data_IF_573163287986
#
_entry.id   IF_573163287986
#
_cell.length_a   1.000
_cell.length_b   1.000
_cell.length_c   1.000
_cell.angle_alpha   90.00
_cell.angle_beta   90.00
_cell.angle_gamma   90.00
#
_symmetry.space_group_name_H-M   'P 1'
#
loop_
_entity.id
_entity.type
_entity.pdbx_description
1 polymer ?
#
# COMPACT_ATOMS: atom_id res chain seq x y z
N UNK A 1 -4.72 -5.92 -21.61
CA UNK A 1 -4.96 -7.11 -21.10
C UNK A 1 -5.59 -7.41 -19.97
N UNK A 2 -6.01 -8.44 -20.06
CA UNK A 2 -8.02 -8.76 -19.51
C UNK A 2 -7.25 -8.98 -18.06
N UNK A 3 -6.00 -8.94 -17.53
CA UNK A 3 -5.73 -9.97 -16.15
C UNK A 3 -4.35 -9.46 -15.33
N UNK A 4 -3.89 -7.90 -15.52
CA UNK A 4 -2.89 -7.29 -15.01
C UNK A 4 -3.75 -6.22 -14.69
N UNK A 5 -3.14 -6.57 -13.22
CA UNK A 5 -3.15 -4.82 -12.40
C UNK A 5 -2.40 -3.66 -12.47
N UNK A 6 -1.21 -3.92 -12.88
CA UNK A 6 -0.23 -2.87 -12.93
C UNK A 6 0.18 -3.49 -14.22
N UNK A 7 0.53 -2.44 -15.59
CA UNK A 7 1.22 -2.96 -16.36
C UNK A 7 1.87 -1.48 -16.81
N UNK A 8 3.67 -1.66 -16.74
CA UNK A 8 4.51 -0.42 -16.90
C UNK A 8 5.39 -0.56 -18.07
N UNK A 9 5.32 0.52 -18.82
CA UNK A 9 6.27 0.39 -19.86
C UNK A 9 6.63 1.69 -20.04
N UNK A 10 8.18 1.56 -20.20
CA UNK A 10 9.41 2.54 -19.95
C UNK A 10 9.37 3.74 -19.35
N UNK A 11 8.79 3.60 -18.19
CA UNK A 11 8.10 4.79 -16.84
C UNK A 11 9.74 4.80 -16.67
N UNK A 12 10.26 6.24 -16.66
CA UNK A 12 11.21 6.85 -15.82
C UNK A 12 10.66 8.21 -15.47
N UNK A 13 11.43 8.61 -14.79
CA UNK A 13 11.11 9.68 -13.61
C UNK A 13 12.78 10.88 -13.11
N UNK A 14 12.94 11.68 -13.61
CA UNK A 14 14.12 12.48 -13.47
C UNK A 14 13.20 14.09 -12.77
N UNK A 15 14.33 14.20 -11.91
CA UNK A 15 14.01 15.34 -10.73
C UNK A 15 15.67 16.52 -11.44
N UNK A 16 15.12 17.51 -11.76
CA UNK A 16 16.64 18.22 -12.52
C UNK A 16 17.35 17.14 -12.98
N UNK A 17 18.89 16.74 -13.03
CA UNK A 17 19.66 16.32 -13.56
C UNK A 17 20.03 14.68 -12.88
N UNK A 18 19.27 14.75 -11.51
CA UNK A 18 18.78 13.25 -11.45
C UNK A 18 17.85 12.26 -11.97
N UNK A 19 18.19 10.94 -12.54
CA UNK A 19 17.49 9.74 -12.77
C UNK A 19 17.28 9.36 -11.37
N UNK A 20 16.15 8.94 -11.12
CA UNK A 20 15.17 8.34 -10.08
C UNK A 20 14.53 6.94 -10.68
N UNK A 21 13.84 7.01 -11.76
CA UNK A 21 13.51 6.15 -12.27
C UNK A 21 14.24 5.81 -13.63
N UNK A 22 14.64 4.80 -14.28
CA UNK A 22 15.08 4.53 -15.94
C UNK A 22 14.55 3.32 -16.19
N UNK A 23 13.35 3.45 -16.81
CA UNK A 23 13.27 2.50 -18.18
C UNK A 23 12.51 1.46 -17.53
N UNK A 24 11.59 1.86 -16.15
CA UNK A 24 11.38 0.60 -16.01
C UNK A 24 9.73 -0.14 -16.77
N UNK A 25 9.99 -1.26 -16.82
CA UNK A 25 9.02 -2.19 -17.43
C UNK A 25 9.13 -3.30 -16.52
N UNK A 26 7.70 -3.52 -16.18
CA UNK A 26 6.92 -4.51 -15.58
C UNK A 26 5.72 -4.82 -15.81
N UNK A 27 4.94 -5.91 -15.31
CA UNK A 27 3.34 -6.31 -14.71
C UNK A 27 3.57 -7.01 -13.39
N UNK A 28 2.41 -6.76 -13.33
CA UNK A 28 1.73 -7.45 -11.89
C UNK A 28 0.37 -7.84 -12.61
N UNK A 29 0.33 -9.32 -12.46
CA UNK A 29 -1.08 -9.78 -12.97
C UNK A 29 -2.22 -9.72 -11.26
N UNK A 30 -3.66 -9.58 -12.11
CA UNK A 30 -4.36 -10.01 -10.64
C UNK A 30 -4.47 -11.39 -9.66
N UNK A 31 -4.74 -11.25 -8.53
CA UNK A 31 -4.78 -11.74 -7.90
C UNK A 31 -3.27 -12.64 -7.51
N UNK A 32 -2.71 -11.93 -6.92
CA UNK A 32 -1.26 -11.91 -7.11
C UNK A 32 -0.28 -11.13 -6.32
N UNK A 33 0.74 -11.63 -5.48
CA UNK A 33 1.56 -10.55 -4.46
C UNK A 33 2.73 -10.69 -5.73
N UNK A 34 3.35 -9.52 -5.67
CA UNK A 34 4.15 -9.19 -6.44
C UNK A 34 5.48 -8.11 -5.53
N UNK A 35 6.31 -8.54 -5.27
CA UNK A 35 7.81 -8.49 -4.36
C UNK A 35 8.31 -7.10 -5.60
N UNK A 36 8.45 -5.71 -5.41
CA UNK A 36 9.51 -4.63 -5.70
C UNK A 36 10.36 -4.84 -4.87
N UNK A 37 11.44 -5.35 -5.46
CA UNK A 37 12.59 -5.75 -4.15
C UNK A 37 14.12 -4.94 -5.00
N UNK A 38 14.32 -4.01 -3.92
CA UNK A 38 15.86 -3.11 -4.55
C UNK A 38 16.23 -2.22 -3.12
N UNK A 39 17.41 -1.99 -3.36
CA UNK A 39 18.03 -1.37 -2.18
C UNK A 39 17.53 0.08 -2.02
N UNK A 40 17.74 0.95 -0.78
CA UNK A 40 17.36 2.07 -0.55
C UNK A 40 18.03 3.07 -1.64
N UNK A 41 17.03 3.79 -2.43
CA UNK A 41 17.43 4.92 -3.68
C UNK A 41 17.09 4.25 -5.14
N UNK A 42 16.56 3.08 -4.90
CA UNK A 42 16.74 2.48 -6.47
C UNK A 42 15.34 2.42 -7.26
N UNK A 43 14.46 3.59 -6.71
CA UNK A 43 13.31 4.44 -7.39
C UNK A 43 12.27 3.76 -7.01
N UNK A 44 11.86 2.95 -5.76
CA UNK A 44 10.98 1.93 -5.07
C UNK A 44 9.77 2.98 -4.87
N UNK A 45 10.17 3.87 -4.27
CA UNK A 45 8.64 4.92 -3.62
C UNK A 45 8.49 5.64 -4.44
N UNK A 46 9.35 6.15 -5.12
CA UNK A 46 9.12 6.83 -6.59
C UNK A 46 8.40 6.60 -7.69
N UNK A 47 8.82 5.07 -8.14
CA UNK A 47 7.41 4.49 -8.91
C UNK A 47 6.49 3.85 -8.19
N UNK A 48 6.26 3.67 -7.16
CA UNK A 48 5.04 3.79 -6.05
C UNK A 48 3.94 4.89 -6.24
N UNK A 49 4.85 6.14 -6.56
CA UNK A 49 4.30 7.41 -6.03
C UNK A 49 3.57 7.78 -7.54
N UNK A 50 4.25 7.43 -8.85
CA UNK A 50 3.47 7.64 -9.87
C UNK A 50 2.89 6.60 -10.51
N UNK A 51 2.56 5.41 -9.79
CA UNK A 51 1.64 4.70 -9.80
C UNK A 51 0.37 5.10 -9.00
N UNK A 52 0.91 6.02 -8.30
CA UNK A 52 -0.71 6.25 -7.34
C UNK A 52 -1.27 7.78 -7.61
N UNK A 53 -0.83 8.18 -9.11
CA UNK A 53 -0.20 9.52 -9.57
C UNK A 53 -0.40 10.65 -8.34
N UNK A 54 0.54 10.39 -7.23
CA UNK A 54 1.14 11.57 -6.56
C UNK A 54 2.28 12.45 -7.59
N UNK A 55 3.03 11.68 -8.44
CA UNK A 55 3.76 12.29 -9.14
C UNK A 55 3.65 12.06 -10.48
N UNK A 56 3.87 12.79 -11.50
CA UNK A 56 3.65 12.58 -12.95
C UNK A 56 5.31 11.87 -13.28
N UNK A 57 5.11 10.75 -14.14
CA UNK A 57 6.48 10.50 -14.78
C UNK A 57 6.89 11.77 -15.85
N UNK A 58 8.16 11.44 -16.36
CA UNK A 58 9.10 12.12 -16.46
C UNK A 58 8.82 12.00 -18.83
N UNK A 59 9.03 10.42 -18.66
CA UNK A 59 8.69 9.89 -19.80
C UNK A 59 7.78 8.12 -19.48
N UNK A 60 7.64 7.21 -20.45
CA UNK A 60 6.48 6.54 -20.68
C UNK A 60 4.99 6.48 -20.36
N UNK A 61 4.63 5.07 -19.67
CA UNK A 61 3.29 4.94 -19.87
C UNK A 61 3.25 4.26 -18.90
N UNK A 62 1.85 3.65 -18.00
CA UNK A 62 1.23 2.58 -17.41
C UNK A 62 -0.15 2.07 -17.13
N UNK A 63 -0.71 1.41 -17.12
CA UNK A 63 -1.80 1.37 -16.51
C UNK A 63 -2.30 0.60 -15.07
N UNK A 64 -2.77 0.72 -14.33
CA UNK A 64 -3.58 0.59 -13.31
C UNK A 64 -4.82 0.63 -12.87
N UNK A 65 -5.38 -1.42 -12.95
CA UNK A 65 -6.58 -1.93 -12.92
C UNK A 65 -7.30 -1.15 -14.15
N UNK A 66 -6.46 -1.52 -15.48
CA UNK A 66 -6.49 -1.38 -16.94
C UNK A 66 -7.09 0.33 -17.01
N UNK A 67 -6.59 1.26 -16.37
CA UNK A 67 -7.13 3.02 -16.58
C UNK A 67 -5.52 3.27 -16.73
N UNK A 68 -5.66 4.42 -17.12
CA UNK A 68 -3.86 5.24 -17.59
C UNK A 68 -4.05 5.82 -16.24
N UNK A 69 -2.41 5.85 -16.01
CA UNK A 69 -1.89 6.45 -14.52
C UNK A 69 -1.94 7.88 -14.86
N UNK A 70 -2.07 8.29 -15.83
CA UNK A 70 -2.77 9.71 -15.99
C UNK A 70 -3.79 10.25 -15.82
N UNK A 71 -4.95 9.34 -15.21
CA UNK A 71 -5.97 9.33 -14.95
C UNK A 71 -6.30 8.84 -13.66
N UNK A 72 -5.80 9.15 -13.00
CA UNK A 72 -5.64 8.60 -11.12
C UNK A 72 -7.21 8.48 -10.62
N UNK A 73 -8.01 9.45 -11.08
CA UNK A 73 -9.37 9.37 -10.15
C UNK A 73 -10.38 8.27 -10.69
N UNK A 74 -9.73 7.12 -11.94
CA UNK A 74 -10.99 6.48 -12.45
C UNK A 74 -10.30 4.99 -11.55
N UNK A 75 -9.08 5.04 -11.35
CA UNK A 75 -8.59 4.16 -10.68
C UNK A 75 -8.43 3.61 -9.27
N UNK A 76 -7.76 5.01 -8.49
CA UNK A 76 -7.73 4.97 -7.17
C UNK A 76 -8.83 4.95 -6.49
N UNK A 77 -10.33 4.42 -6.47
CA UNK A 77 -10.94 4.58 -5.57
C UNK A 77 -11.17 2.85 -5.36
N UNK A 78 -10.81 2.11 -6.65
CA UNK A 78 -10.64 0.73 -6.27
C UNK A 78 -8.56 0.04 -5.35
N UNK A 79 -7.91 0.97 -5.38
CA UNK A 79 -6.81 1.06 -4.99
C UNK A 79 -6.88 1.31 -3.26
N UNK A 80 -5.78 0.42 -2.68
CA UNK A 80 -5.89 1.03 -1.13
C UNK A 80 -3.93 1.01 -1.34
N UNK A 81 -3.67 2.21 -0.51
CA UNK A 81 -2.12 2.55 -0.12
C UNK A 81 -1.80 2.71 1.26
N UNK A 82 -0.64 2.30 1.11
CA UNK A 82 0.25 2.80 2.77
C UNK A 82 1.90 3.08 1.69
N UNK A 83 2.22 4.22 1.76
CA UNK A 83 3.51 5.35 1.37
C UNK A 83 4.13 5.51 2.85
N UNK A 84 5.10 5.36 3.03
CA UNK A 84 6.43 5.59 3.73
C UNK A 84 5.56 6.14 5.55
N UNK A 85 4.90 4.79 5.74
CA UNK A 85 4.33 4.34 6.98
C UNK A 85 3.18 5.67 7.76
N UNK A 86 2.48 5.05 8.73
CA UNK A 86 1.35 5.18 8.47
C UNK A 86 0.78 6.71 9.77
N UNK A 87 0.66 7.62 8.97
CA UNK A 87 0.66 9.11 9.89
C UNK A 87 -0.53 8.98 10.51
N UNK A 88 -1.16 8.77 12.15
CA UNK A 88 -2.14 9.01 12.69
C UNK A 88 -2.16 9.60 13.59
N UNK A 89 -3.57 10.20 14.05
CA UNK A 89 -3.66 10.84 15.06
C UNK A 89 -3.41 10.24 16.51
N UNK A 90 -2.11 10.67 17.21
CA UNK A 90 -1.53 10.07 18.40
C UNK A 90 -2.21 10.13 19.85
N UNK A 91 -3.18 11.11 19.67
CA UNK A 91 -4.25 11.03 21.25
C UNK A 91 -5.55 10.24 20.58
N UNK A 92 -5.78 9.62 19.54
CA UNK A 92 -6.96 8.59 18.89
C UNK A 92 -6.86 7.67 19.31
N UNK A 93 -7.06 6.81 19.61
CA UNK A 93 -7.58 5.45 19.59
C UNK A 93 -7.39 4.91 18.05
N UNK A 94 -7.12 3.54 18.18
CA UNK A 94 -7.20 2.75 16.80
C UNK A 94 -8.33 2.87 15.63
N UNK A 95 -9.29 2.64 16.50
CA UNK A 95 -10.33 2.48 15.90
C UNK A 95 -10.82 4.27 15.72
N UNK A 96 -10.67 5.22 16.36
CA UNK A 96 -11.08 6.56 15.83
C UNK A 96 -10.31 6.99 15.00
N UNK A 97 -9.12 6.79 14.92
CA UNK A 97 -8.08 6.74 13.54
C UNK A 97 -9.29 6.29 12.34
N UNK A 98 -9.22 4.92 12.14
CA UNK A 98 -9.94 4.29 11.08
C UNK A 98 -11.40 5.23 10.80
N UNK A 99 -12.32 5.50 11.61
CA UNK A 99 -13.53 6.24 11.46
C UNK A 99 -13.26 7.32 10.90
N UNK A 100 -12.17 8.32 11.61
CA UNK A 100 -11.81 9.45 10.51
C UNK A 100 -11.48 9.52 9.52
N UNK A 101 -10.30 8.60 8.97
CA UNK A 101 -10.14 7.93 7.72
C UNK A 101 -11.26 7.47 6.60
N UNK A 102 -12.07 6.97 7.65
CA UNK A 102 -13.62 6.21 6.69
C UNK A 102 -14.60 7.89 6.59
N UNK A 103 -14.37 8.38 6.96
CA UNK A 103 -15.40 9.38 6.94
C UNK A 103 -14.90 10.76 5.44
N UNK A 104 -13.62 10.82 6.03
CA UNK A 104 -12.89 11.80 5.19
C UNK A 104 -13.53 11.17 3.81
N UNK A 105 -12.59 9.62 3.61
CA UNK A 105 -12.71 9.11 2.53
C UNK A 105 -13.91 8.59 1.40
N UNK A 106 -15.60 8.83 2.92
CA UNK A 106 -16.12 8.69 2.26
C UNK A 106 -16.85 7.19 1.74
N UNK A 107 -16.27 6.49 2.87
CA UNK A 107 -16.13 4.66 3.70
C UNK A 107 -17.24 5.03 4.53
N UNK A 108 -17.97 3.17 4.12
CA UNK A 108 -18.80 3.20 5.52
C UNK A 108 -18.09 3.02 6.86
N UNK A 109 -18.09 3.30 8.31
CA UNK A 109 -17.29 3.24 9.33
C UNK A 109 -17.84 2.24 10.25
N UNK A 110 -19.13 1.28 9.36
CA UNK A 110 -19.48 -0.21 9.63
C UNK A 110 -18.31 -1.19 9.77
N UNK A 111 -17.41 -1.13 8.64
CA UNK A 111 -16.19 -1.85 8.65
C UNK A 111 -15.20 -1.82 9.13
N UNK A 112 -14.96 -0.97 10.14
CA UNK A 112 -13.86 -0.36 11.08
C UNK A 112 -13.57 -1.37 11.92
N UNK A 113 -14.43 -2.41 12.77
CA UNK A 113 -14.33 -3.39 13.36
C UNK A 113 -13.73 -4.55 12.63
N UNK A 114 -14.06 -4.90 11.67
CA UNK A 114 -13.72 -6.09 10.86
C UNK A 114 -12.58 -6.02 10.38
N UNK A 115 -12.72 -4.31 10.41
CA UNK A 115 -11.02 -4.64 9.47
C UNK A 115 -9.70 -4.34 10.57
N UNK A 116 -9.92 -3.60 11.86
CA UNK A 116 -9.79 -4.22 13.01
C UNK A 116 -9.39 -5.78 13.29
N UNK A 117 -9.89 -6.49 13.16
CA UNK A 117 -10.24 -7.84 13.82
C UNK A 117 -8.94 -8.32 12.36
N UNK A 118 -9.60 -8.07 11.25
CA UNK A 118 -8.39 -9.11 10.24
C UNK A 118 -7.03 -8.73 10.12
N UNK A 119 -6.97 -7.64 10.93
CA UNK A 119 -5.55 -7.23 11.28
C UNK A 119 -4.83 -7.32 12.53
N UNK A 120 -5.32 -8.11 13.11
CA UNK A 120 -4.72 -8.57 14.36
C UNK A 120 -4.91 -7.69 15.73
N UNK A 121 -5.90 -6.61 15.09
CA UNK A 121 -5.75 -5.23 16.72
C UNK A 121 -7.26 -4.94 16.82
N UNK A 122 -8.35 -6.35 16.32
CA UNK A 122 -9.58 -6.28 17.49
C UNK A 122 -9.69 -5.92 19.11
N UNK A 123 -8.67 -6.25 19.93
CA UNK A 123 -8.22 -6.37 21.13
C UNK A 123 -8.20 -5.11 21.54
N UNK A 124 -7.22 -4.13 20.65
CA UNK A 124 -6.69 -3.00 20.73
C UNK A 124 -6.75 -1.81 19.86
N UNK A 125 -8.49 -2.39 19.43
CA UNK A 125 -8.63 -0.92 18.63
C UNK A 125 -8.82 0.32 19.64
N UNK A 126 -9.72 0.35 21.05
CA UNK A 126 -9.57 1.34 21.91
C UNK A 126 -8.50 1.88 22.26
N UNK A 127 -7.20 1.05 22.59
CA UNK A 127 -6.02 1.92 22.67
C UNK A 127 -5.53 2.50 21.79
N UNK A 128 -5.13 3.66 23.06
CA UNK A 128 -4.39 4.92 21.91
C UNK A 128 -3.39 4.45 21.02
N UNK A 129 -3.75 5.25 19.92
CA UNK A 129 -2.55 5.05 18.97
C UNK A 129 -1.16 5.39 19.45
N UNK A 130 -0.36 6.55 20.03
CA UNK A 130 0.55 6.67 20.45
C UNK A 130 1.10 5.40 21.52
N UNK A 131 0.30 4.40 22.10
CA UNK A 131 0.71 2.96 22.89
C UNK A 131 0.85 2.23 22.33
N UNK A 132 0.59 2.05 20.41
CA UNK A 132 0.77 1.09 19.79
C UNK A 132 2.42 0.56 19.34
N UNK A 133 3.09 -0.78 19.50
CA UNK A 133 3.98 -0.84 18.58
C UNK A 133 4.30 -0.52 17.49
N UNK A 134 5.64 -0.40 17.08
CA UNK A 134 5.87 -0.25 15.63
C UNK A 134 4.59 -1.46 14.88
N UNK A 135 4.82 -2.63 14.90
CA UNK A 135 4.07 -3.42 13.93
C UNK A 135 2.91 -3.24 14.15
N UNK A 136 2.03 -2.51 15.45
CA UNK A 136 0.81 -2.37 15.20
C UNK A 136 0.38 -0.93 14.66
N UNK A 137 0.84 -0.02 14.32
CA UNK A 137 1.32 1.03 13.80
C UNK A 137 1.20 0.28 12.21
N UNK A 138 2.02 -0.18 11.39
CA UNK A 138 1.88 -1.19 10.61
C UNK A 138 1.01 -1.86 10.29
N UNK A 139 0.36 -2.50 10.70
CA UNK A 139 -0.88 -3.15 10.76
C UNK A 139 -2.03 -2.10 10.26
N UNK A 140 -2.34 -1.58 11.49
CA UNK A 140 -3.76 -0.16 11.58
C UNK A 140 -2.86 0.56 10.39
N UNK A 141 -2.23 0.57 9.30
CA UNK A 141 -1.85 1.24 8.27
C UNK A 141 -2.14 0.88 7.27
N UNK A 142 -1.83 -0.73 7.51
CA UNK A 142 -2.73 -1.70 6.17
C UNK A 142 -4.23 -1.81 6.15
N UNK A 143 -4.87 -1.79 7.67
CA UNK A 143 -6.30 -1.50 7.76
C UNK A 143 -7.03 -0.44 7.31
N UNK A 144 -6.44 0.61 7.27
CA UNK A 144 -6.45 2.16 6.52
C UNK A 144 -6.36 1.96 4.89
N UNK A 145 -5.52 0.87 4.54
CA UNK A 145 -5.32 1.20 3.26
C UNK A 145 -6.40 -0.01 2.77
N UNK A 146 -6.98 -1.15 3.40
CA UNK A 146 -8.39 -1.70 3.02
C UNK A 146 -9.69 -1.09 3.21
N UNK A 147 -9.95 -0.03 3.97
CA UNK A 147 -11.18 0.63 3.77
C UNK A 147 -12.04 0.89 2.44
N UNK A 148 -11.65 1.18 1.36
CA UNK A 148 -11.75 0.98 0.39
C UNK A 148 -12.72 -0.32 -0.26
N UNK A 149 -12.36 -1.12 0.05
CA UNK A 149 -12.29 -2.34 0.02
C UNK A 149 -12.07 -2.84 -1.47
N UNK A 150 -10.35 -2.47 -1.53
CA UNK A 150 -9.92 -2.29 -2.69
C UNK A 150 -9.59 -3.85 -3.54
N UNK A 151 -9.14 -3.75 -4.95
CA UNK A 151 -8.66 -4.62 -5.63
C UNK A 151 -7.55 -4.93 -5.82
N UNK A 152 -6.75 -3.87 -5.66
CA UNK A 152 -5.27 -3.67 -5.87
C UNK A 152 -4.94 -2.97 -4.23
N UNK A 153 -3.63 -3.47 -3.70
CA UNK A 153 -3.39 -2.81 -2.44
C UNK A 153 -1.96 -2.92 -3.06
N UNK A 154 -1.19 -1.41 -2.65
CA UNK A 154 0.18 -1.46 -2.81
C UNK A 154 0.76 -0.17 -1.37
N UNK A 155 1.82 -1.30 -0.86
CA UNK A 155 2.30 -1.40 0.24
C UNK A 155 4.06 -0.68 -0.03
N UNK A 156 4.18 0.41 0.83
CA UNK A 156 5.91 0.93 0.55
C UNK A 156 6.31 0.60 1.64
N UNK A 157 7.01 -0.55 1.69
CA UNK A 157 8.08 -1.12 2.64
C UNK A 157 7.53 -0.87 4.06
N UNK A 158 6.37 -1.71 4.07
CA UNK A 158 5.18 -2.48 4.81
C UNK A 158 6.08 -3.48 6.46
N UNK A 159 7.33 -3.40 6.04
CA UNK A 159 7.80 -4.77 6.94
C UNK A 159 9.66 -3.70 7.61
N UNK A 160 9.28 -2.41 7.06
CA UNK A 160 10.48 -1.51 7.48
C UNK A 160 10.46 -1.32 8.62
N UNK A 161 11.92 -1.73 9.67
CA UNK A 161 11.82 -1.65 10.87
C UNK A 161 10.87 -2.33 11.72
N UNK A 162 10.36 -3.65 11.70
CA UNK A 162 10.02 -4.42 12.34
C UNK A 162 10.82 -5.37 12.65
N UNK A 163 10.61 -6.00 14.29
CA UNK A 163 11.71 -7.29 14.17
C UNK A 163 11.04 -8.77 13.92
N UNK A 164 11.83 -9.52 13.79
CA UNK A 164 11.49 -10.83 12.90
C UNK A 164 9.77 -10.94 13.21
N UNK A 165 9.47 -11.07 14.06
CA UNK A 165 8.01 -12.10 14.71
C UNK A 165 7.20 -10.74 13.61
N UNK A 166 7.41 -9.51 13.99
CA UNK A 166 6.11 -8.35 13.60
C UNK A 166 6.58 -8.47 12.11
N UNK A 167 7.71 -8.83 11.32
CA UNK A 167 7.76 -9.20 9.73
C UNK A 167 6.89 -10.52 9.34
N UNK A 168 7.31 -11.61 10.12
CA UNK A 168 6.10 -12.71 10.20
C UNK A 168 4.60 -12.13 10.08
N UNK A 169 3.72 -11.48 11.33
CA UNK A 169 3.09 -11.18 11.15
C UNK A 169 2.18 -10.61 10.12
N UNK A 170 3.28 -9.68 9.65
CA UNK A 170 2.60 -8.82 8.49
C UNK A 170 2.71 -9.50 6.99
N UNK A 171 3.80 -10.61 7.18
CA UNK A 171 3.76 -11.51 5.78
C UNK A 171 2.25 -12.68 5.64
N UNK A 172 2.11 -12.61 6.80
CA UNK A 172 1.20 -13.97 7.12
C UNK A 172 -0.49 -13.25 6.62
N UNK A 173 -0.51 -12.00 7.00
CA UNK A 173 -1.68 -10.96 6.93
C UNK A 173 -1.82 -10.79 5.10
N UNK A 174 -0.42 -10.47 4.27
CA UNK A 174 -0.44 -10.03 3.49
C UNK A 174 -0.86 -11.45 2.84
N UNK A 175 -0.21 -12.95 2.84
CA UNK A 175 -0.81 -13.91 2.38
C UNK A 175 -2.64 -14.12 2.24
N UNK A 176 -3.38 -13.97 3.91
CA UNK A 176 -4.39 -14.28 3.94
C UNK A 176 -5.12 -13.29 3.14
N UNK A 177 -4.81 -12.12 2.84
CA UNK A 177 -5.36 -11.06 2.21
C UNK A 177 -5.45 -11.75 0.18
N UNK A 178 -4.18 -12.28 0.18
CA UNK A 178 -4.17 -12.55 -1.44
C UNK A 178 -4.86 -13.63 -1.44
N UNK A 179 -4.78 -15.08 -0.58
CA UNK A 179 -5.69 -16.02 -0.72
C UNK A 179 -7.57 -15.51 -0.25
N UNK A 180 -7.93 -14.38 -0.08
CA UNK A 180 -9.13 -14.15 -0.05
C UNK A 180 -9.16 -13.09 -1.60
N UNK A 181 -8.41 -12.97 -2.38
CA UNK A 181 -8.49 -12.45 -4.09
C UNK A 181 -8.01 -11.23 -4.37
N UNK A 182 -7.11 -10.71 -3.02
CA UNK A 182 -7.16 -9.33 -3.09
C UNK A 182 -5.36 -9.33 -4.14
N UNK A 183 -5.00 -8.27 -4.98
CA UNK A 183 -3.78 -8.08 -5.62
C UNK A 183 -3.17 -7.20 -4.67
N UNK A 184 -1.88 -7.94 -4.38
CA UNK A 184 -1.03 -6.99 -3.85
C UNK A 184 0.45 -7.00 -3.92
N UNK A 185 0.82 -5.23 -4.12
CA UNK A 185 1.91 -4.71 -4.47
C UNK A 185 2.84 -4.39 -3.34
N UNK A 186 4.05 -4.77 -3.39
CA UNK A 186 4.77 -4.71 -1.98
C UNK A 186 6.17 -4.20 -2.54
N UNK A 187 6.90 -3.35 -2.28
CA UNK A 187 8.16 -2.54 -2.51
C UNK A 187 8.86 -3.26 -0.72
N UNK A 188 10.22 -3.35 -0.94
CA UNK A 188 10.77 -3.82 0.01
C UNK A 188 12.47 -4.11 -0.49
N UNK A 189 13.28 -3.40 0.59
CA UNK A 189 14.66 -3.35 0.46
C UNK A 189 15.19 -5.07 0.68
N UNK A 190 14.90 -5.94 1.31
CA UNK A 190 15.10 -7.25 1.65
C UNK A 190 14.68 -8.42 1.22
N UNK A 191 15.72 -8.95 0.55
CA UNK A 191 15.38 -10.32 -0.78
C UNK A 191 14.64 -11.47 -0.51
N UNK A 192 14.91 -11.32 1.17
CA UNK A 192 13.94 -12.43 1.96
C UNK A 192 12.64 -12.20 2.56
N UNK A 193 12.40 -11.42 1.96
CA UNK A 193 10.85 -10.96 2.22
C UNK A 193 10.31 -10.95 1.19
#
# INVERSE_FOLDING_TARGET
MPNTAIDVRDLSKKYGDRMAVSHANFAVPMGSICGFVGPNGSGKTTTIRMLLGLISPTTGDGHVLGEDISDPENYLPRVGAMIEGPAFYPALTGTQNLVVLAKLGGFSTDAVQGLLEKVGLGDRGDSKYKTYSLGMKQRLGIAAALLPNPKLLILDEPTNGLDPAGIQEVRALLRQLADEGSTIFVSSHLLSE
#
